data_IF_942261163426
#
_entry.id   IF_942261163426
#
_cell.length_a   1.000
_cell.length_b   1.000
_cell.length_c   1.000
_cell.angle_alpha   90.00
_cell.angle_beta   90.00
_cell.angle_gamma   90.00
#
_symmetry.space_group_name_H-M   'P 1'
#
loop_
_entity.id
_entity.type
_entity.pdbx_description
1 polymer ?
#
# COMPACT_ATOMS: atom_id res chain seq x y z
N UNK A 1 -13.43 7.55 -17.91
CA UNK A 1 -14.59 7.71 -18.52
C UNK A 1 -15.78 7.36 -17.06
N UNK A 2 -15.32 8.69 -16.36
CA UNK A 2 -17.02 9.27 -15.51
C UNK A 2 -17.38 9.65 -16.42
N UNK A 3 -18.70 9.50 -17.01
CA UNK A 3 -19.41 10.27 -17.70
C UNK A 3 -20.99 10.06 -16.91
N UNK A 4 -20.54 11.14 -16.02
CA UNK A 4 -21.41 11.22 -15.01
C UNK A 4 -22.79 11.90 -15.74
N UNK A 5 -23.69 10.96 -16.05
CA UNK A 5 -25.11 11.48 -16.38
C UNK A 5 -25.80 12.37 -15.00
N UNK A 6 -25.98 12.97 -14.60
CA UNK A 6 -26.75 13.75 -13.53
C UNK A 6 -27.60 12.84 -13.10
N UNK A 7 -27.51 12.84 -11.95
CA UNK A 7 -28.26 11.57 -11.22
C UNK A 7 -29.67 12.67 -11.51
N UNK A 8 -31.09 11.94 -11.37
CA UNK A 8 -32.33 12.25 -11.85
C UNK A 8 -33.42 12.24 -10.75
N UNK A 9 -32.72 10.90 -9.72
CA UNK A 9 -33.35 10.76 -8.30
C UNK A 9 -32.82 10.54 -7.63
N UNK A 10 -33.41 10.51 -6.15
CA UNK A 10 -32.34 10.41 -5.43
C UNK A 10 -32.10 9.02 -5.27
N UNK A 11 -32.70 7.88 -5.46
CA UNK A 11 -31.82 6.49 -5.12
C UNK A 11 -30.46 6.41 -6.22
N UNK A 12 -30.97 7.14 -7.45
CA UNK A 12 -29.49 7.18 -8.41
C UNK A 12 -28.50 8.51 -8.08
N UNK A 13 -28.85 9.06 -6.97
CA UNK A 13 -27.88 9.78 -6.31
C UNK A 13 -27.24 9.01 -5.23
N UNK A 14 -28.38 8.06 -4.34
CA UNK A 14 -27.46 7.31 -3.62
C UNK A 14 -26.37 6.29 -3.71
N UNK A 15 -27.01 5.83 -5.28
CA UNK A 15 -25.91 4.51 -5.76
C UNK A 15 -24.69 5.15 -6.44
N UNK A 16 -25.21 6.83 -6.74
CA UNK A 16 -23.51 7.26 -7.31
C UNK A 16 -22.64 7.49 -6.10
N UNK A 17 -23.68 8.11 -4.72
CA UNK A 17 -22.43 8.66 -3.69
C UNK A 17 -21.90 6.74 -3.35
N UNK A 18 -22.43 5.57 -3.59
CA UNK A 18 -22.33 4.90 -2.67
C UNK A 18 -20.33 4.64 -3.67
N UNK A 19 -20.81 4.32 -4.68
CA UNK A 19 -19.73 4.53 -6.14
C UNK A 19 -18.55 5.11 -5.75
N UNK A 20 -18.58 6.61 -5.13
CA UNK A 20 -17.87 7.67 -4.57
C UNK A 20 -16.99 7.28 -3.63
N UNK A 21 -17.64 6.36 -2.45
CA UNK A 21 -16.92 6.02 -1.22
C UNK A 21 -15.77 4.85 -1.67
N UNK A 22 -16.74 3.62 -2.69
CA UNK A 22 -15.62 2.91 -3.17
C UNK A 22 -13.97 3.23 -4.01
N UNK A 23 -14.66 4.37 -4.45
CA UNK A 23 -13.05 5.23 -5.27
C UNK A 23 -12.28 5.63 -4.31
N UNK A 24 -12.90 6.53 -3.14
CA UNK A 24 -11.92 7.23 -1.87
C UNK A 24 -11.12 5.62 -1.18
N UNK A 25 -11.74 4.68 -1.11
CA UNK A 25 -10.60 4.00 -0.68
C UNK A 25 -9.15 3.68 -1.69
N UNK A 26 -9.83 3.29 -2.91
CA UNK A 26 -8.91 2.94 -3.81
C UNK A 26 -7.91 4.14 -4.18
N UNK A 27 -8.43 5.45 -3.99
CA UNK A 27 -7.94 7.14 -4.20
C UNK A 27 -6.34 7.11 -3.07
N UNK A 28 -7.25 6.81 -1.44
CA UNK A 28 -6.52 6.77 -0.58
C UNK A 28 -5.01 5.96 -0.49
N UNK A 29 -5.10 4.71 -0.81
CA UNK A 29 -4.31 3.72 -0.97
C UNK A 29 -3.14 4.12 -2.32
N UNK A 30 -3.49 5.08 -3.25
CA UNK A 30 -3.02 5.62 -4.35
C UNK A 30 -2.30 6.73 -3.69
N UNK A 31 -2.36 7.44 -2.97
CA UNK A 31 -2.27 8.73 -2.33
C UNK A 31 -0.88 8.23 -1.08
N UNK A 32 -1.46 6.85 -0.38
CA UNK A 32 -0.53 6.34 0.24
C UNK A 32 1.38 5.72 -0.12
N UNK A 33 0.92 4.97 -1.32
CA UNK A 33 1.89 5.27 -2.47
C UNK A 33 2.91 6.13 -2.70
N UNK A 34 1.91 6.77 -3.56
CA UNK A 34 2.76 8.43 -3.86
C UNK A 34 3.44 8.81 -2.74
N UNK A 35 2.78 8.73 -1.31
CA UNK A 35 3.63 9.76 -0.09
C UNK A 35 4.82 8.87 0.24
N UNK A 36 4.84 7.26 0.18
CA UNK A 36 5.76 6.87 0.31
C UNK A 36 7.26 6.99 -0.91
N UNK A 37 6.98 7.11 -2.22
CA UNK A 37 7.42 7.32 -2.89
C UNK A 37 8.23 8.90 -3.08
N UNK A 38 7.14 9.82 -2.69
CA UNK A 38 7.78 10.86 -2.85
C UNK A 38 9.21 11.12 -1.30
N UNK A 39 8.49 10.53 -0.45
CA UNK A 39 9.53 10.78 1.02
C UNK A 39 10.65 9.76 0.23
N UNK A 40 10.74 8.54 -0.29
CA UNK A 40 12.40 8.12 -0.92
C UNK A 40 12.46 8.93 -1.65
N UNK A 41 12.27 9.70 -2.35
CA UNK A 41 13.06 10.76 -3.65
C UNK A 41 13.51 11.66 -3.11
N UNK A 42 12.89 12.18 -2.26
CA UNK A 42 13.31 13.84 -1.23
C UNK A 42 14.45 13.19 -0.22
N UNK A 43 14.50 12.03 -0.11
CA UNK A 43 15.55 11.59 1.19
C UNK A 43 16.55 11.68 0.20
N UNK A 44 16.47 11.17 -0.91
CA UNK A 44 17.88 10.53 -0.65
C UNK A 44 18.55 11.12 -2.55
N UNK A 45 17.43 12.08 -3.06
CA UNK A 45 18.11 12.78 -4.26
C UNK A 45 18.57 11.72 -5.60
N UNK A 46 18.39 10.37 -5.45
CA UNK A 46 18.80 9.42 -7.10
C UNK A 46 18.09 9.56 -7.78
N UNK A 47 19.13 9.70 -8.62
CA UNK A 47 18.46 10.22 -10.50
C UNK A 47 19.21 9.21 -11.27
N UNK A 48 19.99 8.39 -10.84
CA UNK A 48 20.68 7.19 -11.51
C UNK A 48 20.16 6.33 -12.14
N UNK A 49 20.80 5.46 -13.09
CA UNK A 49 19.97 5.05 -14.37
C UNK A 49 18.74 3.78 -13.80
N UNK A 50 19.98 2.79 -12.49
CA UNK A 50 18.89 1.97 -11.93
C UNK A 50 17.64 2.33 -10.91
N UNK A 51 17.74 3.49 -10.29
CA UNK A 51 16.77 4.04 -10.05
C UNK A 51 15.14 4.60 -10.86
N UNK A 52 15.85 4.86 -11.82
CA UNK A 52 14.68 5.39 -13.37
C UNK A 52 14.02 3.96 -13.29
N UNK A 53 14.94 2.94 -13.64
CA UNK A 53 14.18 1.59 -13.90
C UNK A 53 13.30 0.92 -12.79
N UNK A 54 13.95 0.91 -11.63
CA UNK A 54 13.18 0.72 -10.50
C UNK A 54 11.97 1.66 -10.36
N UNK A 55 12.13 2.52 -10.43
CA UNK A 55 10.79 4.20 -10.44
C UNK A 55 10.45 3.77 -11.77
N UNK A 56 10.76 3.37 -12.68
CA UNK A 56 9.33 3.42 -14.08
C UNK A 56 8.55 1.51 -13.79
N UNK A 57 9.25 0.64 -13.25
CA UNK A 57 8.76 -0.74 -12.85
C UNK A 57 7.28 -0.49 -11.35
N UNK A 58 7.88 1.04 -10.64
CA UNK A 58 6.61 0.86 -9.76
C UNK A 58 5.51 1.47 -10.28
N UNK A 59 5.34 2.70 -11.55
CA UNK A 59 4.64 3.34 -12.14
C UNK A 59 3.70 2.03 -12.48
N UNK A 60 4.52 1.14 -13.75
CA UNK A 60 3.84 0.43 -14.13
C UNK A 60 3.36 -0.81 -13.47
N UNK A 61 3.78 -1.31 -11.95
CA UNK A 61 2.88 -1.98 -11.35
C UNK A 61 1.37 -1.09 -10.62
N UNK A 62 1.59 -0.06 -10.24
CA UNK A 62 0.80 0.77 -9.85
C UNK A 62 -0.64 1.03 -10.88
N UNK A 63 0.07 1.24 -12.02
CA UNK A 63 -0.66 1.50 -13.17
C UNK A 63 -1.72 0.13 -13.54
N UNK A 64 -1.27 -0.70 -13.59
CA UNK A 64 -1.92 -1.87 -13.61
C UNK A 64 -2.54 -2.47 -12.53
N UNK A 65 -2.44 -1.99 -11.48
CA UNK A 65 -2.90 -2.04 -9.97
C UNK A 65 -4.14 -1.17 -9.78
N UNK A 66 -4.32 0.14 -10.54
CA UNK A 66 -5.27 0.77 -10.21
C UNK A 66 -6.89 0.13 -10.41
N UNK A 67 -7.11 -0.49 -11.96
CA UNK A 67 -7.99 -1.25 -11.89
C UNK A 67 -8.79 -2.59 -11.03
N UNK A 68 -7.66 -3.39 -10.38
CA UNK A 68 -8.23 -4.48 -9.65
C UNK A 68 -8.34 -3.73 -8.51
N UNK A 69 -7.72 -2.98 -8.04
CA UNK A 69 -7.68 -2.36 -6.47
C UNK A 69 -9.59 -1.30 -6.10
N UNK A 70 -9.73 -0.63 -7.63
CA UNK A 70 -11.31 -0.01 -7.40
C UNK A 70 -12.48 -0.97 -7.87
N UNK A 71 -11.99 -2.67 -7.97
CA UNK A 71 -12.72 -3.55 -8.07
C UNK A 71 -13.31 -4.02 -6.34
N UNK A 72 -11.86 -4.49 -5.67
CA UNK A 72 -12.10 -4.88 -4.57
C UNK A 72 -12.43 -3.53 -3.67
N UNK A 73 -12.14 -2.18 -4.12
CA UNK A 73 -13.22 -1.66 -3.36
C UNK A 73 -14.18 -1.39 -3.15
N UNK A 74 -15.31 -1.58 -4.40
CA UNK A 74 -16.39 -1.39 -4.78
C UNK A 74 -16.91 -3.01 -3.93
N UNK A 75 -16.35 -3.95 -4.17
CA UNK A 75 -16.62 -4.69 -3.17
C UNK A 75 -16.70 -5.60 -1.72
N UNK A 76 -15.86 -4.85 -1.12
CA UNK A 76 -15.93 -4.84 0.18
C UNK A 76 -17.05 -3.20 0.55
N UNK A 77 -16.96 -1.95 0.29
CA UNK A 77 -17.84 -1.51 0.22
C UNK A 77 -19.12 -1.42 0.12
N UNK A 78 -19.69 -2.50 -0.62
CA UNK A 78 -21.13 -3.23 -0.97
C UNK A 78 -21.20 -4.37 0.11
N UNK A 79 -20.56 -4.95 0.37
CA UNK A 79 -20.23 -6.39 1.27
C UNK A 79 -20.90 -5.19 2.71
N UNK A 80 -20.68 -4.24 2.78
CA UNK A 80 -20.62 -3.78 4.18
C UNK A 80 -21.95 -3.25 4.10
N UNK A 81 -22.05 -2.11 2.95
CA UNK A 81 -23.12 -1.14 3.29
C UNK A 81 -24.73 -1.40 2.42
N UNK A 82 -24.34 -2.53 1.21
CA UNK A 82 -25.23 -3.50 0.36
C UNK A 82 -25.08 -5.20 0.37
N UNK A 83 -25.52 -5.76 1.08
CA UNK A 83 -24.83 -7.22 1.14
C UNK A 83 -25.50 -8.03 -0.18
N UNK A 84 -27.01 -7.46 -0.01
CA UNK A 84 -27.40 -7.79 -2.09
C UNK A 84 -26.94 -7.75 -3.02
N UNK A 85 -26.20 -6.27 -2.94
CA UNK A 85 -25.25 -6.29 -4.22
C UNK A 85 -24.37 -7.18 -4.27
N UNK A 86 -23.77 -7.52 -3.14
CA UNK A 86 -22.15 -7.97 -2.97
C UNK A 86 -22.38 -9.71 -3.09
N UNK A 87 -23.69 -10.27 -3.24
CA UNK A 87 -23.75 -11.36 -3.84
C UNK A 87 -24.10 -11.61 -5.00
N UNK A 88 -23.47 -10.59 -5.60
CA UNK A 88 -23.02 -11.02 -7.40
C UNK A 88 -21.61 -11.80 -7.56
N UNK A 89 -20.87 -11.62 -6.54
CA UNK A 89 -19.53 -12.71 -6.57
C UNK A 89 -19.51 -13.91 -6.20
N UNK A 90 -18.98 -15.07 -6.93
CA UNK A 90 -19.46 -16.49 -6.17
C UNK A 90 -17.98 -16.82 -5.47
N UNK A 91 -18.51 -17.51 -4.21
CA UNK A 91 -17.61 -17.24 -3.24
C UNK A 91 -16.01 -18.05 -3.32
N UNK A 92 -15.66 -18.50 -4.81
CA UNK A 92 -14.67 -18.95 -5.06
C UNK A 92 -13.99 -17.75 -5.83
N UNK A 93 -14.58 -16.80 -6.19
CA UNK A 93 -14.06 -15.27 -6.88
C UNK A 93 -13.49 -14.84 -5.60
N UNK A 94 -14.06 -14.85 -5.15
CA UNK A 94 -13.31 -13.79 -3.74
C UNK A 94 -12.10 -14.16 -3.58
N UNK A 95 -11.55 -15.63 -3.57
CA UNK A 95 -10.40 -16.01 -3.03
C UNK A 95 -9.50 -15.35 -4.29
N UNK A 96 -9.29 -15.37 -5.39
CA UNK A 96 -9.33 -15.42 -6.60
C UNK A 96 -8.24 -14.02 -6.70
N UNK A 97 -9.68 -12.99 -5.66
CA UNK A 97 -9.57 -11.60 -6.18
C UNK A 97 -8.34 -11.20 -5.01
N UNK A 98 -8.48 -11.80 -4.00
CA UNK A 98 -7.57 -11.52 -2.79
C UNK A 98 -6.23 -12.18 -3.27
N UNK A 99 -6.07 -13.35 -3.80
CA UNK A 99 -4.81 -13.54 -4.20
C UNK A 99 -4.00 -12.68 -5.73
N UNK A 100 -4.57 -11.74 -6.34
CA UNK A 100 -4.21 -10.99 -7.38
C UNK A 100 -4.41 -9.44 -6.53
N UNK A 101 -4.60 -9.26 -5.43
CA UNK A 101 -4.45 -8.38 -4.77
C UNK A 101 -3.19 -8.50 -4.48
N UNK A 102 -3.24 -9.62 -3.21
CA UNK A 102 -1.49 -9.69 -2.51
C UNK A 102 -0.62 -9.74 -3.36
N UNK A 103 -0.56 -10.06 -4.83
CA UNK A 103 0.77 -10.35 -6.00
C UNK A 103 0.74 -9.32 -6.42
N UNK A 104 0.19 -7.69 -6.31
CA UNK A 104 -0.07 -6.32 -6.10
C UNK A 104 0.98 -5.53 -5.40
N UNK A 105 0.23 -6.19 -3.95
CA UNK A 105 0.57 -5.49 -3.15
C UNK A 105 2.02 -5.87 -2.45
N UNK A 106 2.46 -6.88 -2.86
CA UNK A 106 3.61 -8.12 -2.99
C UNK A 106 4.56 -7.26 -3.95
N UNK A 107 4.43 -6.96 -5.50
CA UNK A 107 5.07 -6.02 -6.13
C UNK A 107 5.28 -5.41 -5.89
N UNK A 108 4.15 -4.09 -5.09
CA UNK A 108 4.94 -2.67 -4.71
C UNK A 108 5.71 -2.54 -3.77
N UNK A 109 5.69 -3.49 -2.86
CA UNK A 109 6.89 -3.58 -1.55
C UNK A 109 8.06 -3.88 -1.86
N UNK A 110 8.15 -4.92 -3.14
CA UNK A 110 9.47 -5.61 -3.65
C UNK A 110 9.83 -4.63 -4.41
N UNK A 111 9.74 -3.55 -5.21
CA UNK A 111 9.93 -2.67 -5.73
C UNK A 111 10.81 -1.54 -4.97
N UNK A 112 9.82 -0.93 -3.64
CA UNK A 112 10.18 -0.30 -2.82
C UNK A 112 11.67 -0.82 -1.81
N UNK A 113 11.45 -2.21 -1.32
CA UNK A 113 12.58 -2.98 -0.94
C UNK A 113 13.50 -2.93 -1.91
N UNK A 114 13.57 -3.47 -3.11
CA UNK A 114 14.88 -3.10 -3.45
C UNK A 114 15.52 -1.52 -3.96
N UNK A 115 14.67 -0.39 -3.91
CA UNK A 115 14.89 0.87 -4.07
C UNK A 115 15.86 1.32 -2.43
N UNK A 116 15.22 0.91 -1.75
CA UNK A 116 16.22 1.15 -0.28
C UNK A 116 17.13 0.41 -0.17
N UNK A 117 16.84 -1.35 -0.37
CA UNK A 117 18.49 -2.02 -0.40
C UNK A 117 19.46 -1.45 -0.81
N UNK A 118 19.25 -1.00 -2.48
CA UNK A 118 20.07 -0.67 -3.17
C UNK A 118 20.38 0.95 -2.68
N UNK A 119 19.65 1.66 -2.48
CA UNK A 119 20.68 2.89 -1.90
C UNK A 119 21.46 3.02 -0.17
N UNK A 120 21.00 1.62 0.40
CA UNK A 120 21.97 0.82 1.67
C UNK A 120 23.33 0.76 1.14
N UNK A 121 23.28 0.08 -0.39
CA UNK A 121 24.47 -0.46 -0.67
C UNK A 121 25.34 0.57 -1.59
N UNK A 122 24.74 1.78 -1.67
CA UNK A 122 25.25 3.18 -2.43
C UNK A 122 26.19 3.80 -0.91
N UNK A 123 25.82 3.44 0.19
CA UNK A 123 25.55 4.48 1.39
C UNK A 123 27.09 5.44 1.22
N UNK A 124 27.78 4.86 1.41
CA UNK A 124 29.63 5.39 0.85
C UNK A 124 29.33 6.49 0.21
N UNK A 125 28.68 6.17 -1.08
CA UNK A 125 28.95 7.44 -2.31
C UNK A 125 28.16 8.27 -1.83
N UNK A 126 26.56 8.10 -1.00
CA UNK A 126 25.71 8.68 -1.06
C UNK A 126 26.18 9.78 0.10
N UNK A 127 26.72 9.82 0.80
CA UNK A 127 27.74 10.13 2.00
C UNK A 127 26.33 10.52 2.91
N UNK A 128 25.62 8.94 3.37
CA UNK A 128 24.43 8.85 4.02
C UNK A 128 24.81 9.34 5.78
N UNK A 129 24.24 10.23 6.06
CA UNK A 129 24.16 10.38 7.47
C UNK A 129 23.84 9.50 8.22
N UNK A 130 24.11 9.52 9.63
CA UNK A 130 23.76 8.30 10.67
C UNK A 130 22.16 7.97 11.21
N UNK A 131 21.82 9.59 10.87
CA UNK A 131 19.87 9.51 11.06
C UNK A 131 19.68 9.06 9.40
N UNK A 132 19.91 9.22 8.29
CA UNK A 132 19.29 8.33 6.88
C UNK A 132 19.87 7.08 7.13
N UNK A 133 20.83 6.67 7.17
CA UNK A 133 21.71 5.60 7.66
C UNK A 133 20.38 4.44 7.99
N UNK A 134 19.81 4.87 9.82
CA UNK A 134 18.67 4.35 10.29
C UNK A 134 17.28 4.36 9.54
N UNK A 135 17.25 5.72 9.37
CA UNK A 135 16.10 5.62 8.52
C UNK A 135 15.97 4.48 7.12
N UNK A 136 16.58 4.33 6.49
CA UNK A 136 17.44 3.07 5.50
C UNK A 136 16.84 1.79 5.88
N UNK A 137 17.51 1.73 6.95
CA UNK A 137 17.50 0.16 7.26
C UNK A 137 15.92 -0.50 8.06
N UNK A 138 15.21 0.79 8.67
CA UNK A 138 13.88 1.06 9.11
C UNK A 138 12.97 0.64 8.05
N UNK A 139 13.00 1.14 6.75
CA UNK A 139 12.64 1.08 6.27
C UNK A 139 12.79 -0.54 4.93
N UNK A 140 13.85 -0.56 5.19
CA UNK A 140 14.26 -2.03 4.71
C UNK A 140 13.57 -2.49 5.47
N UNK A 141 13.65 -3.24 6.89
CA UNK A 141 12.66 -3.60 7.69
C UNK A 141 10.96 -3.58 7.44
N UNK A 142 10.65 -2.51 7.20
CA UNK A 142 9.20 -2.34 7.08
C UNK A 142 9.06 -3.07 5.89
N UNK A 143 9.67 -2.59 4.75
CA UNK A 143 8.89 -3.25 3.50
C UNK A 143 9.05 -4.87 3.47
N UNK A 144 10.31 -5.34 4.22
CA UNK A 144 9.94 -6.75 4.07
C UNK A 144 9.23 -7.59 5.24
N UNK A 145 8.35 -6.54 6.56
CA UNK A 145 7.44 -7.17 6.91
C UNK A 145 6.23 -6.95 6.37
N UNK A 146 6.02 -6.23 5.03
CA UNK A 146 4.80 -6.15 4.72
C UNK A 146 5.06 -6.91 3.68
N UNK A 147 6.29 -7.46 2.98
CA UNK A 147 6.27 -8.18 1.85
C UNK A 147 6.10 -9.71 2.85
N UNK A 148 6.56 -9.77 3.74
CA UNK A 148 5.95 -11.26 4.20
C UNK A 148 4.58 -11.14 4.73
N UNK A 149 4.09 -10.29 5.44
CA UNK A 149 2.19 -10.43 5.12
C UNK A 149 1.74 -10.73 4.05
N UNK A 150 2.33 -10.01 2.89
CA UNK A 150 1.77 -10.52 1.85
C UNK A 150 1.62 -11.67 1.08
N UNK A 151 2.77 -12.42 1.43
CA UNK A 151 3.31 -13.41 0.99
C UNK A 151 2.73 -14.78 2.08
N UNK A 152 2.20 -14.37 3.28
CA UNK A 152 1.65 -14.75 4.28
C UNK A 152 0.00 -14.88 4.06
N UNK A 153 -0.86 -14.07 3.31
CA UNK A 153 -2.03 -13.96 3.19
C UNK A 153 -2.74 -14.87 2.28
N UNK A 154 -2.02 -14.72 1.58
CA UNK A 154 -1.86 -15.87 -0.39
C UNK A 154 -2.60 -17.30 0.32
N UNK A 155 -1.70 -17.85 1.05
CA UNK A 155 -1.90 -19.31 1.62
C UNK A 155 -3.12 -19.52 2.75
N UNK A 156 -2.91 -18.92 3.73
CA UNK A 156 -4.63 -18.39 4.41
C UNK A 156 -5.74 -18.19 3.18
N UNK A 157 -5.65 -17.30 2.63
CA UNK A 157 -6.89 -17.44 1.81
C UNK A 157 -7.17 -18.37 0.75
N UNK A 158 -6.29 -19.04 0.27
CA UNK A 158 -6.37 -20.32 -0.66
C UNK A 158 -6.90 -21.41 0.55
N UNK A 159 -6.25 -21.70 1.59
CA UNK A 159 -6.77 -22.92 2.42
C UNK A 159 -7.56 -22.31 3.26
N UNK A 160 -8.08 -21.17 3.74
CA UNK A 160 -9.07 -20.96 4.20
C UNK A 160 -10.45 -20.94 3.77
N UNK A 161 -10.51 -20.70 2.96
CA UNK A 161 -11.54 -20.84 1.26
C UNK A 161 -12.77 -19.56 1.61
N UNK A 162 -13.98 -19.25 1.01
CA UNK A 162 -14.79 -18.37 1.66
C UNK A 162 -15.07 -17.62 2.79
N UNK A 163 -15.16 -18.36 3.71
CA UNK A 163 -15.36 -17.88 5.17
C UNK A 163 -14.14 -16.65 5.87
N UNK A 164 -12.39 -17.73 5.34
CA UNK A 164 -11.65 -16.67 5.26
C UNK A 164 -11.34 -15.40 4.86
N UNK A 165 -12.31 -15.18 3.96
CA UNK A 165 -12.20 -14.20 3.06
C UNK A 165 -12.40 -12.96 3.45
N UNK A 166 -13.58 -12.59 3.63
CA UNK A 166 -14.45 -11.45 4.67
C UNK A 166 -13.53 -11.33 5.69
N UNK A 167 -12.98 -12.11 6.98
CA UNK A 167 -12.20 -12.17 7.78
C UNK A 167 -10.74 -11.72 7.17
N UNK A 168 -9.81 -12.37 6.18
CA UNK A 168 -9.00 -11.90 5.87
C UNK A 168 -8.36 -10.21 5.30
N UNK A 169 -9.78 -9.75 4.55
CA UNK A 169 -9.62 -8.43 4.35
C UNK A 169 -9.91 -7.12 5.78
N UNK A 170 -10.91 -7.56 6.44
CA UNK A 170 -10.59 -7.02 7.52
C UNK A 170 -9.59 -7.07 8.58
N UNK A 171 -9.17 -8.45 9.10
CA UNK A 171 -7.54 -8.75 9.32
C UNK A 171 -6.66 -7.91 8.74
N UNK A 172 -6.53 -7.30 7.48
CA UNK A 172 -5.31 -6.87 6.42
C UNK A 172 -5.28 -5.21 7.50
N UNK A 173 -6.78 -4.74 7.73
CA UNK A 173 -7.15 -2.99 7.83
C UNK A 173 -6.93 -3.13 9.31
N UNK A 174 -6.69 -4.51 10.32
CA UNK A 174 -6.83 -4.12 11.57
C UNK A 174 -5.46 -4.58 12.42
N UNK A 175 -4.64 -5.51 11.09
CA UNK A 175 -2.94 -5.95 11.77
C UNK A 175 -2.30 -4.88 10.60
N UNK A 176 -2.31 -4.06 9.71
CA UNK A 176 -1.45 -2.94 9.64
C UNK A 176 -1.77 -1.75 10.08
N UNK A 177 -2.69 -1.32 10.28
CA UNK A 177 -3.23 -0.06 11.01
C UNK A 177 -2.07 0.20 12.54
N UNK A 178 -2.58 -1.32 13.71
CA UNK A 178 -1.39 -1.45 15.03
C UNK A 178 -0.09 -1.34 14.84
N UNK A 179 0.13 -2.17 13.40
CA UNK A 179 1.75 -2.41 13.14
C UNK A 179 2.96 -0.89 13.02
N UNK A 180 1.73 -0.35 11.75
CA UNK A 180 2.19 1.09 10.87
C UNK A 180 2.42 2.18 12.23
N UNK A 181 0.83 2.40 13.32
CA UNK A 181 0.87 3.26 14.54
C UNK A 181 1.95 2.84 15.46
N UNK A 182 2.57 1.21 15.92
CA UNK A 182 3.16 1.02 17.03
C UNK A 182 4.62 1.23 16.47
N UNK A 183 4.89 1.04 14.97
CA UNK A 183 6.17 1.16 14.79
C UNK A 183 6.85 2.65 14.02
N UNK A 184 5.63 3.97 14.02
CA UNK A 184 5.72 4.99 13.52
C UNK A 184 6.39 5.24 15.23
N UNK A 185 5.21 5.47 15.91
CA UNK A 185 5.67 6.21 17.57
C UNK A 185 6.82 5.68 17.84
N UNK A 186 7.77 4.50 17.31
CA UNK A 186 8.96 3.98 18.04
C UNK A 186 10.07 4.40 17.24
N UNK A 187 9.72 4.79 15.83
CA UNK A 187 10.77 5.35 15.26
C UNK A 187 10.58 6.77 15.58
N UNK A 188 9.30 7.69 15.46
CA UNK A 188 10.05 9.08 16.68
C UNK A 188 10.26 9.28 17.62
N UNK A 189 10.34 8.18 18.20
CA UNK A 189 10.85 8.04 19.69
C UNK A 189 12.46 7.62 19.19
N UNK A 190 13.32 7.10 18.68
CA UNK A 190 14.59 7.16 18.16
C UNK A 190 15.32 7.92 17.36
N UNK A 191 14.02 8.67 16.18
CA UNK A 191 14.80 9.56 15.21
C UNK A 191 15.49 10.63 16.14
N UNK A 192 14.03 11.34 17.35
CA UNK A 192 14.32 12.53 17.92
C UNK A 192 15.85 13.15 18.50
N UNK A 193 16.49 12.06 18.74
CA UNK A 193 18.07 12.22 19.67
C UNK A 193 18.86 12.15 18.50
N UNK A 194 18.90 11.71 17.08
CA UNK A 194 19.64 11.55 15.72
C UNK A 194 19.52 12.92 15.83
N UNK A 195 18.18 13.75 15.32
CA UNK A 195 17.78 14.85 14.44
C UNK A 195 18.67 15.77 15.85
N UNK A 196 18.42 15.64 16.79
CA UNK A 196 19.20 16.82 17.41
C UNK A 196 20.56 16.43 17.57
N UNK A 197 21.17 15.08 17.43
CA UNK A 197 22.42 15.29 17.61
C UNK A 197 22.88 15.80 15.78
N UNK A 198 22.30 15.52 15.04
CA UNK A 198 22.77 16.13 14.08
C UNK A 198 22.61 17.58 13.34
N UNK A 199 21.41 18.70 13.99
CA UNK A 199 21.27 19.97 14.12
C UNK A 199 22.75 20.49 15.37
N UNK A 200 22.83 19.62 16.24
CA UNK A 200 24.01 19.96 17.35
C UNK A 200 25.24 19.51 16.60
N UNK A 201 25.54 19.31 15.27
CA UNK A 201 27.06 19.36 14.47
C UNK A 201 27.17 19.85 13.25
N UNK A 202 26.45 20.93 12.90
CA UNK A 202 25.89 21.73 12.16
C UNK A 202 25.85 22.95 12.25
#
# INVERSE_FOLDING_TARGET
MVSLEVPRSYDELLAALHKFIAFAFTFAALVWIWYLHYQFFRRYHLSDGPTIVLNAILLFVVLLYVYPLKFLSTYVVDAVLDPAAAASIQPWQSVDLLVIYDIGYVAVFTVFLLMHVYTYAKRRELSLSRLELFDTRYAIQNNIINLATGLASMPVAVMGGPSATAFAGILYALVLAPARTIHGFWSGKRRRPLERAQRAGS
#
